data_IF_104701110028
#
_entry.id   IF_104701110028
#
_cell.length_a   1.000
_cell.length_b   1.000
_cell.length_c   1.000
_cell.angle_alpha   90.00
_cell.angle_beta   90.00
_cell.angle_gamma   90.00
#
_symmetry.space_group_name_H-M   'P 1'
#
loop_
_entity.id
_entity.type
_entity.pdbx_description
1 polymer ?
#
# COMPACT_ATOMS: atom_id res chain seq x y z
N UNK A 1 17.84 10.75 13.77
CA UNK A 1 16.49 11.65 13.84
C UNK A 1 16.17 10.67 13.45
N UNK A 2 14.64 10.30 14.36
CA UNK A 2 13.53 9.69 14.44
C UNK A 2 12.92 9.93 13.43
N UNK A 3 12.62 9.14 12.38
CA UNK A 3 11.67 9.25 11.17
C UNK A 3 10.15 9.10 11.32
N UNK A 4 9.35 9.39 11.05
CA UNK A 4 7.92 9.79 12.00
C UNK A 4 7.19 8.49 11.29
N UNK A 5 6.12 8.19 12.01
CA UNK A 5 5.20 6.67 11.67
C UNK A 5 4.95 7.32 9.85
N UNK A 6 4.10 8.37 10.12
CA UNK A 6 3.77 8.60 8.36
C UNK A 6 4.99 8.50 7.11
N UNK A 7 6.11 8.92 7.47
CA UNK A 7 7.04 9.08 6.43
C UNK A 7 7.48 7.25 6.26
N UNK A 8 7.92 6.41 7.12
CA UNK A 8 7.98 5.30 7.28
C UNK A 8 6.62 4.41 6.25
N UNK A 9 5.67 4.81 6.64
CA UNK A 9 4.68 3.80 5.77
C UNK A 9 4.31 4.57 4.37
N UNK A 10 5.21 5.59 3.90
CA UNK A 10 5.37 6.11 2.37
C UNK A 10 6.48 5.58 1.55
N UNK A 11 7.32 4.76 2.57
CA UNK A 11 8.01 4.22 1.75
C UNK A 11 7.88 2.81 0.94
N UNK A 12 8.61 2.86 -0.23
CA UNK A 12 7.83 1.55 -1.05
C UNK A 12 8.48 0.34 -0.44
N UNK A 13 7.95 -0.51 -0.21
CA UNK A 13 8.41 -1.89 0.47
C UNK A 13 8.38 -1.86 1.87
N UNK A 14 7.81 -0.38 2.46
CA UNK A 14 7.90 -0.53 4.07
C UNK A 14 6.38 -0.55 4.39
N UNK A 15 5.84 -1.83 4.52
CA UNK A 15 4.57 -1.96 4.91
C UNK A 15 4.33 -2.69 6.40
N UNK A 16 3.52 -2.60 6.81
CA UNK A 16 3.35 -3.12 7.81
C UNK A 16 3.23 -4.42 8.11
N UNK A 17 3.57 -5.94 8.63
CA UNK A 17 3.07 -6.59 9.18
C UNK A 17 1.76 -7.41 9.27
N UNK A 18 1.01 -6.59 9.46
CA UNK A 18 -0.48 -6.64 9.70
C UNK A 18 -1.17 -6.35 7.92
N UNK A 19 -0.60 -5.64 7.46
CA UNK A 19 -0.76 -5.36 5.75
C UNK A 19 -0.55 -6.64 4.80
N UNK A 20 1.06 -7.10 5.15
CA UNK A 20 1.30 -8.00 4.55
C UNK A 20 0.29 -9.07 4.66
N UNK A 21 -0.07 -9.73 5.75
CA UNK A 21 -0.95 -10.64 6.07
C UNK A 21 -2.02 -10.07 6.00
N UNK A 22 -2.90 -9.04 5.51
CA UNK A 22 -4.23 -9.15 4.55
C UNK A 22 -3.75 -9.01 3.17
N UNK A 23 -2.74 -9.17 2.70
CA UNK A 23 -2.79 -8.68 0.90
C UNK A 23 -3.34 -10.38 0.33
N UNK A 24 -3.68 -10.36 -0.53
CA UNK A 24 -4.16 -11.57 -1.51
C UNK A 24 -2.79 -11.66 -2.21
N UNK A 25 -3.16 -12.83 -2.91
CA UNK A 25 -1.59 -13.39 -3.27
C UNK A 25 -1.52 -12.75 -4.31
N UNK A 26 -0.26 -12.81 -5.07
CA UNK A 26 0.11 -12.39 -6.72
C UNK A 26 0.19 -10.61 -6.74
N UNK A 27 0.25 -10.08 -6.13
CA UNK A 27 0.41 -8.45 -5.28
C UNK A 27 1.88 -8.35 -5.18
N UNK A 28 2.55 -7.22 -5.85
CA UNK A 28 4.17 -7.13 -5.32
C UNK A 28 4.18 -6.22 -4.48
N UNK A 29 4.48 -7.11 -3.15
CA UNK A 29 4.50 -6.23 -1.86
C UNK A 29 6.11 -5.72 -1.55
N UNK A 30 6.85 -5.73 -2.83
CA UNK A 30 8.21 -4.67 -2.83
C UNK A 30 8.04 -3.45 -3.11
N UNK A 31 7.42 -3.32 -3.99
CA UNK A 31 7.07 -2.03 -4.36
C UNK A 31 5.67 -1.42 -3.94
N UNK A 32 5.19 -2.52 -2.65
CA UNK A 32 3.70 -1.67 -2.03
C UNK A 32 4.46 -0.17 -0.96
N UNK A 33 3.05 0.61 -0.75
CA UNK A 33 3.17 1.64 -0.49
C UNK A 33 1.98 2.19 0.22
N UNK A 34 2.01 3.40 1.11
CA UNK A 34 1.11 3.93 1.77
C UNK A 34 0.48 5.25 0.75
N UNK A 35 -0.45 5.75 0.43
CA UNK A 35 -0.62 6.98 -0.63
C UNK A 35 -1.20 7.82 0.81
N UNK A 36 -1.19 8.69 0.66
CA UNK A 36 -1.63 10.16 1.47
C UNK A 36 -2.99 10.54 0.95
N UNK A 37 -3.13 10.15 -0.27
CA UNK A 37 -4.21 11.06 -1.11
C UNK A 37 -5.41 10.21 -1.26
N UNK A 38 -5.57 8.93 -0.27
CA UNK A 38 -6.56 8.30 -0.22
C UNK A 38 -6.40 7.25 1.23
N UNK A 39 -5.36 7.22 1.12
CA UNK A 39 -5.16 6.50 3.20
C UNK A 39 -5.21 5.04 3.12
N UNK A 40 -4.62 4.54 1.49
CA UNK A 40 -4.68 3.45 1.33
C UNK A 40 -3.35 2.97 0.99
N UNK A 41 -3.18 1.66 0.55
CA UNK A 41 -1.99 0.89 0.07
C UNK A 41 -1.95 0.61 -1.31
N UNK A 42 -0.98 0.99 -1.56
CA UNK A 42 -0.95 0.52 -3.47
C UNK A 42 0.35 0.06 -3.41
N UNK A 43 0.35 -0.62 -5.10
CA UNK A 43 1.84 -1.01 -4.96
C UNK A 43 2.04 -0.90 -6.85
N UNK A 44 2.86 -1.20 -7.45
CA UNK A 44 2.90 -1.17 -8.45
C UNK A 44 2.72 -2.28 -9.43
N UNK A 45 1.36 -2.08 -10.59
CA UNK A 45 1.56 -3.43 -11.93
C UNK A 45 1.84 -3.20 -12.82
N UNK A 46 3.30 -4.06 -12.99
CA UNK A 46 3.77 -4.26 -14.57
C UNK A 46 3.13 -4.87 -15.60
N UNK A 47 2.50 -4.14 -16.16
CA UNK A 47 1.35 -4.52 -17.69
C UNK A 47 2.65 -4.39 -18.60
N UNK A 48 1.83 -5.28 -19.79
CA UNK A 48 2.61 -5.21 -20.87
C UNK A 48 3.02 -3.54 -21.72
N UNK A 49 2.35 -2.56 -21.29
CA UNK A 49 2.27 -1.71 -22.02
C UNK A 49 3.04 -0.60 -20.85
N UNK A 50 2.42 -0.59 -19.58
CA UNK A 50 2.80 0.54 -18.44
C UNK A 50 2.83 -0.60 -17.15
N UNK A 51 3.73 0.80 -16.34
CA UNK A 51 3.43 0.34 -15.02
C UNK A 51 2.56 1.19 -14.38
N UNK A 52 1.60 0.89 -13.80
CA UNK A 52 0.81 1.62 -12.76
C UNK A 52 0.86 1.17 -11.60
N UNK A 53 0.07 2.54 -10.82
CA UNK A 53 0.11 2.22 -9.41
C UNK A 53 -1.73 1.57 -9.51
N UNK A 54 -1.78 0.36 -8.64
CA UNK A 54 -3.23 -0.24 -8.25
C UNK A 54 -3.27 -0.78 -6.92
N UNK A 55 -4.23 -0.37 -5.90
CA UNK A 55 -4.98 -0.33 -5.06
C UNK A 55 -4.12 -1.92 -4.27
N UNK A 56 -3.63 -2.12 -3.17
CA UNK A 56 -3.33 -3.27 -2.36
C UNK A 56 -4.86 -3.77 -1.96
N UNK A 57 -5.01 -4.75 -2.39
CA UNK A 57 -6.48 -5.31 -1.49
C UNK A 57 -6.03 -7.06 -1.19
N UNK A 58 -6.80 -7.28 -0.09
CA UNK A 58 -7.40 -7.91 0.61
C UNK A 58 -8.12 -9.17 0.08
N UNK A 59 -7.97 -10.57 -0.02
CA UNK A 59 -8.22 -11.56 -0.49
C UNK A 59 -9.80 -11.55 -0.52
N UNK A 60 -10.76 -10.91 0.01
CA UNK A 60 -12.11 -10.08 -0.41
C UNK A 60 -11.96 -9.11 -1.61
N UNK A 61 -11.24 -8.69 -2.12
CA UNK A 61 -10.85 -8.04 -3.30
C UNK A 61 -11.08 -6.31 -2.50
N UNK A 62 -11.60 -6.28 -1.48
CA UNK A 62 -11.18 -4.97 -1.05
C UNK A 62 -9.57 -3.90 -0.80
N UNK A 63 -10.12 -2.99 -1.10
CA UNK A 63 -8.49 -2.05 -0.47
C UNK A 63 -8.20 -2.05 0.65
N UNK A 64 -6.91 -2.28 1.21
CA UNK A 64 -5.98 -2.28 2.46
C UNK A 64 -5.96 -1.19 2.70
N UNK A 65 -6.95 -0.21 3.57
CA UNK A 65 -6.61 1.41 4.27
C UNK A 65 -6.71 1.77 5.61
N UNK A 66 -5.84 2.79 6.24
CA UNK A 66 -6.04 3.07 7.51
C UNK A 66 -7.52 3.73 7.60
N UNK A 67 -8.15 2.81 9.03
CA UNK A 67 -9.44 3.17 9.37
C UNK A 67 -9.04 4.69 10.00
N UNK A 68 -10.13 5.22 9.77
CA UNK A 68 -9.55 7.12 10.46
C UNK A 68 -8.71 8.24 9.69
N UNK A 69 -7.98 7.80 8.46
CA UNK A 69 -7.63 8.46 7.73
C UNK A 69 -8.83 9.12 7.05
N UNK A 70 -8.69 10.60 7.29
CA UNK A 70 -9.90 11.24 6.44
C UNK A 70 -8.65 12.38 6.13
N UNK A 71 -8.96 12.73 4.91
CA UNK A 71 -7.86 13.31 3.96
C UNK A 71 -7.54 14.79 4.90
N UNK A 72 -6.14 14.72 4.66
CA UNK A 72 -5.21 15.76 5.83
C UNK A 72 -5.07 16.94 4.81
#
# INVERSE_FOLDING_TARGET
>A
MEKTALETLTEVGNIPESVVRLAAPDQDLSTARFMVEDGCYWYEHSGPVEVTLVPLRSEGGSPICLKGYVDA
#
